data_IF_850348546839
#
_entry.id   IF_850348546839
#
_cell.length_a   1.000
_cell.length_b   1.000
_cell.length_c   1.000
_cell.angle_alpha   90.00
_cell.angle_beta   90.00
_cell.angle_gamma   90.00
#
_symmetry.space_group_name_H-M   'P 1'
#
loop_
_entity.id
_entity.type
_entity.pdbx_description
1 polymer ?
#
# COMPACT_ATOMS: atom_id res chain seq x y z
N UNK A 1 17.64 22.91 5.31
CA UNK A 1 15.69 22.59 5.30
C UNK A 1 15.45 21.95 6.93
N UNK A 2 14.93 22.57 7.67
CA UNK A 2 14.11 22.20 8.64
C UNK A 2 13.39 20.89 8.43
N UNK A 3 13.42 19.93 9.20
CA UNK A 3 13.15 18.75 9.18
C UNK A 3 11.60 18.81 9.62
N UNK A 4 10.65 18.33 9.33
CA UNK A 4 9.50 18.32 10.05
C UNK A 4 8.77 16.98 10.40
N UNK A 5 8.37 16.52 11.39
CA UNK A 5 8.27 15.28 12.06
C UNK A 5 6.24 14.51 10.97
N UNK A 6 5.78 15.67 10.51
CA UNK A 6 4.53 15.09 9.33
C UNK A 6 4.13 16.22 8.82
N UNK A 7 2.47 15.92 8.76
CA UNK A 7 1.89 16.51 7.96
C UNK A 7 0.52 16.59 9.05
N UNK A 8 -0.12 17.85 9.60
CA UNK A 8 -0.98 18.12 9.96
C UNK A 8 -2.47 18.81 8.82
N UNK A 9 -3.13 17.90 8.59
CA UNK A 9 -4.41 18.48 8.01
C UNK A 9 -5.81 18.77 8.47
N UNK A 10 -5.49 20.10 8.17
CA UNK A 10 -7.43 20.88 9.17
C UNK A 10 -8.27 20.90 8.00
N UNK A 11 -9.52 21.20 8.27
CA UNK A 11 -10.35 21.49 6.95
C UNK A 11 -10.65 22.86 6.46
N UNK A 12 -10.42 23.69 7.45
CA UNK A 12 -10.34 25.55 7.61
C UNK A 12 -9.30 25.82 7.96
N UNK A 13 -8.39 27.20 7.64
CA UNK A 13 -7.15 27.77 7.85
C UNK A 13 -7.97 28.49 9.28
N UNK A 14 -6.45 28.18 10.27
CA UNK A 14 -6.65 28.64 11.27
C UNK A 14 -5.12 29.09 12.23
N UNK A 15 -5.06 30.65 12.09
CA UNK A 15 -3.82 31.38 11.80
C UNK A 15 -2.87 31.03 13.23
N UNK A 16 -3.86 30.52 14.63
CA UNK A 16 -3.87 29.95 15.87
C UNK A 16 -2.85 29.00 15.43
N UNK A 17 -3.62 28.18 14.99
CA UNK A 17 -3.01 26.60 14.91
C UNK A 17 -1.56 26.35 14.02
N UNK A 18 -1.84 27.03 13.38
CA UNK A 18 -0.77 27.36 12.09
C UNK A 18 0.57 27.37 13.03
N UNK A 19 0.41 28.94 13.41
CA UNK A 19 1.10 29.40 14.56
C UNK A 19 2.15 28.38 15.53
N UNK A 20 1.00 27.80 16.36
CA UNK A 20 1.44 26.05 17.37
C UNK A 20 2.27 25.25 16.82
N UNK A 21 2.26 24.90 15.13
CA UNK A 21 2.46 23.63 14.55
C UNK A 21 2.92 23.91 13.87
N UNK A 22 3.41 24.69 13.00
CA UNK A 22 4.00 25.06 11.47
C UNK A 22 5.61 25.49 11.86
N UNK A 23 6.31 24.71 13.09
CA UNK A 23 7.58 24.52 13.00
C UNK A 23 7.50 23.16 13.35
N UNK A 24 7.24 22.62 13.73
CA UNK A 24 7.20 20.97 13.76
C UNK A 24 6.47 20.30 12.97
N UNK A 25 5.36 20.01 12.11
CA UNK A 25 4.94 19.95 11.10
C UNK A 25 4.71 20.81 10.27
N UNK A 26 4.25 20.30 8.86
CA UNK A 26 3.72 21.08 7.63
C UNK A 26 2.09 21.06 8.31
N UNK A 27 1.86 22.36 7.99
CA UNK A 27 0.41 22.32 8.40
C UNK A 27 -0.37 22.86 6.76
N UNK A 28 -1.36 21.63 6.27
CA UNK A 28 -1.77 21.69 5.24
C UNK A 28 -3.33 22.29 5.53
N UNK A 29 -4.46 23.33 5.19
CA UNK A 29 -5.46 23.54 5.05
C UNK A 29 -6.31 22.94 3.77
N UNK A 30 -7.72 23.12 4.07
CA UNK A 30 -8.15 22.24 2.84
C UNK A 30 -9.22 23.71 2.07
N UNK A 31 -9.07 24.06 2.73
CA UNK A 31 -9.86 25.80 2.49
C UNK A 31 -9.73 26.99 3.19
N UNK A 32 -9.83 28.34 3.34
CA UNK A 32 -9.61 29.42 3.51
C UNK A 32 -10.80 29.94 4.79
N UNK A 33 -12.24 29.10 4.16
CA UNK A 33 -13.39 29.08 4.81
C UNK A 33 -14.14 27.53 4.78
N UNK A 34 -15.33 27.75 5.01
CA UNK A 34 -16.53 26.96 5.09
C UNK A 34 -17.00 27.38 4.45
N UNK A 35 -17.27 27.96 3.01
CA UNK A 35 -18.26 28.71 2.01
C UNK A 35 -17.06 27.81 1.10
N UNK A 36 -16.18 27.49 1.31
CA UNK A 36 -15.03 26.95 0.10
C UNK A 36 -15.56 25.05 0.02
N UNK A 37 -16.53 24.45 0.50
CA UNK A 37 -17.17 23.41 1.40
C UNK A 37 -15.73 22.25 1.08
N UNK A 38 -14.56 22.88 2.80
CA UNK A 38 -13.39 21.84 2.60
C UNK A 38 -13.71 20.15 3.60
N UNK A 39 -15.22 20.08 3.54
CA UNK A 39 -15.22 18.57 3.91
C UNK A 39 -15.05 17.61 2.52
N UNK A 40 -15.52 18.35 1.27
CA UNK A 40 -15.19 17.42 0.16
C UNK A 40 -14.09 17.65 -0.52
N UNK A 41 -13.52 18.63 -0.43
CA UNK A 41 -11.94 19.06 -0.55
C UNK A 41 -10.47 18.00 0.33
N UNK A 42 -11.58 17.49 1.75
CA UNK A 42 -10.68 16.74 2.62
C UNK A 42 -10.75 15.47 1.77
N UNK A 43 -12.20 15.07 1.80
CA UNK A 43 -12.66 14.17 1.16
C UNK A 43 -11.89 13.20 -0.43
N UNK A 44 -11.77 14.38 -0.78
CA UNK A 44 -11.19 13.70 -2.48
C UNK A 44 -9.67 13.56 -2.31
N UNK A 45 -8.86 14.59 -1.10
CA UNK A 45 -7.78 14.38 -0.97
C UNK A 45 -7.64 12.79 -0.31
N UNK A 46 -7.99 12.62 0.25
CA UNK A 46 -8.23 11.27 0.89
C UNK A 46 -8.20 9.62 -0.21
N UNK A 47 -9.15 10.59 -1.20
CA UNK A 47 -9.31 9.18 -1.84
C UNK A 47 -8.28 9.46 -2.71
N UNK A 48 -8.06 10.70 -3.45
CA UNK A 48 -6.60 10.70 -4.02
C UNK A 48 -5.53 9.75 -3.28
N UNK A 49 -5.14 9.95 -1.51
CA UNK A 49 -4.49 9.11 -1.54
C UNK A 49 -4.59 8.04 -1.66
N UNK A 50 -5.83 7.43 -0.96
CA UNK A 50 -6.14 5.63 -0.91
C UNK A 50 -6.48 5.47 -2.28
N UNK A 51 -6.41 6.17 -3.57
CA UNK A 51 -6.14 5.44 -4.51
C UNK A 51 -4.75 5.47 -5.18
N UNK A 52 -3.99 5.77 -4.84
CA UNK A 52 -2.56 6.01 -4.81
C UNK A 52 -1.70 4.91 -4.02
N UNK A 53 -2.36 4.89 -2.67
CA UNK A 53 -1.68 3.52 -2.10
C UNK A 53 -2.34 1.81 -2.30
N UNK A 54 -3.50 2.20 -2.95
CA UNK A 54 -4.05 0.77 -3.85
C UNK A 54 -3.35 0.61 -4.76
N UNK A 55 -2.98 1.43 -5.75
CA UNK A 55 -2.39 1.47 -7.08
C UNK A 55 -1.34 0.94 -6.71
N UNK A 56 -0.30 1.42 -5.81
CA UNK A 56 0.86 1.36 -5.54
C UNK A 56 1.01 -0.67 -5.04
N UNK A 57 0.51 -0.93 -3.73
CA UNK A 57 -0.24 -2.02 -3.70
C UNK A 57 -0.53 -3.31 -4.53
N UNK A 58 -1.96 -2.72 -5.59
CA UNK A 58 -2.11 -3.75 -5.96
C UNK A 58 -1.09 -4.03 -7.58
N UNK A 59 0.11 -3.00 -8.01
CA UNK A 59 0.96 -3.39 -8.87
C UNK A 59 1.26 -4.48 -8.72
N UNK A 60 1.79 -5.17 -7.47
CA UNK A 60 2.05 -6.44 -7.64
C UNK A 60 1.30 -7.59 -6.53
N UNK A 61 0.45 -7.07 -6.08
CA UNK A 61 -0.23 -8.07 -5.27
C UNK A 61 -1.01 -8.82 -5.94
N UNK A 62 -1.27 -9.29 -7.33
CA UNK A 62 -2.24 -9.89 -8.10
C UNK A 62 -1.46 -10.83 -9.20
N UNK A 63 -0.36 -10.65 -8.96
CA UNK A 63 0.71 -11.30 -10.24
C UNK A 63 0.75 -12.38 -10.36
N UNK A 64 0.86 -13.10 -9.14
CA UNK A 64 0.85 -14.74 -8.97
C UNK A 64 -0.44 -15.29 -8.67
N UNK A 65 -1.70 -14.34 -8.92
CA UNK A 65 -3.39 -15.31 -8.61
C UNK A 65 -3.32 -15.34 -9.98
N UNK A 66 -3.95 -16.46 -10.58
CA UNK A 66 -4.93 -17.05 -11.70
C UNK A 66 -5.51 -16.79 -11.88
N UNK A 67 -6.60 -15.72 -10.99
CA UNK A 67 -7.86 -14.96 -11.77
C UNK A 67 -7.49 -13.67 -12.38
N UNK A 68 -6.38 -12.97 -12.51
CA UNK A 68 -5.67 -11.66 -12.98
C UNK A 68 -4.52 -12.33 -13.84
N UNK A 69 -4.47 -12.99 -14.23
CA UNK A 69 -3.50 -13.30 -15.52
C UNK A 69 -3.89 -12.33 -16.92
N UNK A 70 -4.78 -12.34 -17.26
CA UNK A 70 -5.50 -11.72 -17.91
C UNK A 70 -5.32 -10.06 -18.19
N UNK A 71 -5.18 -9.61 -16.81
CA UNK A 71 -4.93 -8.34 -16.73
C UNK A 71 -3.54 -7.56 -16.52
N UNK A 72 -2.66 -8.65 -16.37
CA UNK A 72 -1.27 -8.60 -16.64
C UNK A 72 -0.74 -8.00 -17.65
N UNK A 73 0.62 -6.59 -17.31
CA UNK A 73 0.82 -6.16 -18.76
C UNK A 73 2.27 -6.91 -18.74
N UNK A 74 2.94 -6.56 -20.14
CA UNK A 74 3.75 -7.18 -20.39
C UNK A 74 5.25 -7.70 -19.68
N UNK A 75 5.72 -6.22 -18.94
CA UNK A 75 6.46 -6.57 -17.29
C UNK A 75 6.25 -7.71 -16.14
N UNK A 76 4.53 -7.14 -16.34
CA UNK A 76 4.62 -8.28 -14.96
C UNK A 76 4.26 -10.00 -14.95
N UNK A 77 4.12 -10.22 -16.40
CA UNK A 77 4.24 -11.34 -16.93
C UNK A 77 5.30 -11.95 -16.93
N UNK A 78 6.34 -11.05 -16.99
CA UNK A 78 7.67 -11.48 -17.31
C UNK A 78 8.47 -11.90 -15.72
N UNK A 79 8.24 -11.02 -14.48
CA UNK A 79 8.04 -10.98 -13.43
C UNK A 79 7.25 -12.43 -12.93
N UNK A 80 5.72 -13.01 -13.33
CA UNK A 80 5.02 -13.85 -13.11
C UNK A 80 5.89 -15.16 -13.75
N UNK A 81 6.75 -15.28 -14.71
CA UNK A 81 7.18 -16.54 -15.34
C UNK A 81 8.36 -16.36 -14.49
N UNK A 82 9.17 -15.22 -14.22
CA UNK A 82 10.41 -15.79 -13.09
C UNK A 82 10.26 -16.33 -11.85
N UNK A 83 8.96 -15.87 -11.37
CA UNK A 83 8.37 -16.64 -9.97
C UNK A 83 8.10 -17.68 -10.06
N UNK A 84 7.36 -18.13 -11.34
CA UNK A 84 6.25 -19.51 -11.09
C UNK A 84 7.64 -20.42 -10.80
N UNK A 85 8.56 -20.77 -10.79
CA UNK A 85 9.77 -21.72 -10.42
C UNK A 85 9.73 -21.35 -8.86
N UNK A 86 9.96 -20.48 -8.21
CA UNK A 86 9.62 -20.69 -6.87
C UNK A 86 8.78 -20.98 -6.17
N UNK A 87 7.15 -20.45 -7.13
CA UNK A 87 6.11 -20.73 -6.73
C UNK A 87 6.01 -22.44 -6.87
N UNK A 88 6.52 -23.20 -7.73
CA UNK A 88 6.53 -24.69 -7.71
C UNK A 88 7.60 -25.74 -6.72
N UNK A 89 8.20 -24.63 -5.85
CA UNK A 89 8.85 -25.40 -4.99
C UNK A 89 7.97 -25.54 -3.55
N UNK A 90 6.71 -24.83 -3.73
CA UNK A 90 5.74 -24.83 -2.49
C UNK A 90 5.76 -26.02 -2.01
N UNK A 91 5.27 -27.20 -3.39
CA UNK A 91 4.85 -28.56 -2.67
C UNK A 91 6.44 -28.93 -2.28
N UNK A 92 7.61 -28.51 -2.37
CA UNK A 92 8.74 -29.08 -1.60
C UNK A 92 9.09 -29.15 -0.18
N UNK A 93 8.70 -30.15 0.93
CA UNK A 93 9.01 -30.02 1.70
C UNK A 93 10.21 -29.91 2.28
N UNK A 94 11.34 -30.28 1.97
CA UNK A 94 12.62 -30.24 2.00
C UNK A 94 13.03 -28.73 1.85
N UNK A 95 12.79 -27.63 0.74
CA UNK A 95 12.76 -26.67 0.15
C UNK A 95 12.06 -25.54 1.68
N UNK A 96 10.89 -25.88 1.78
CA UNK A 96 10.45 -24.97 2.71
C UNK A 96 10.60 -25.11 4.45
N UNK A 97 11.30 -26.27 4.76
CA UNK A 97 12.03 -26.44 6.04
C UNK A 97 12.73 -25.62 5.89
N UNK A 98 13.66 -25.04 5.00
CA UNK A 98 14.76 -24.65 4.93
C UNK A 98 15.13 -22.82 5.92
N UNK A 99 15.61 -22.13 6.35
CA UNK A 99 15.67 -21.23 7.08
C UNK A 99 15.59 -20.17 6.13
N UNK A 100 16.04 -19.89 4.76
CA UNK A 100 15.43 -18.96 4.37
C UNK A 100 14.18 -18.96 3.87
N UNK A 101 13.65 -19.78 3.62
CA UNK A 101 11.99 -19.91 3.13
C UNK A 101 11.06 -19.11 3.60
N UNK A 102 11.14 -18.52 4.86
CA UNK A 102 10.25 -17.56 5.31
C UNK A 102 9.83 -16.22 4.55
N UNK A 103 11.16 -15.78 4.36
CA UNK A 103 11.42 -14.99 3.62
C UNK A 103 11.45 -14.77 1.75
N UNK A 104 11.17 -16.00 1.25
CA UNK A 104 10.46 -16.47 0.00
C UNK A 104 9.10 -16.32 -0.14
N UNK A 105 8.46 -17.07 1.23
CA UNK A 105 7.04 -17.02 1.27
C UNK A 105 6.37 -15.40 1.25
N UNK A 106 7.60 -15.01 2.22
CA UNK A 106 6.51 -13.29 2.47
C UNK A 106 6.93 -12.48 1.63
N UNK A 107 8.01 -12.76 0.05
CA UNK A 107 7.78 -12.13 -1.33
C UNK A 107 6.61 -13.17 -2.04
N UNK A 108 6.60 -14.16 -2.17
CA UNK A 108 5.14 -14.83 -2.86
C UNK A 108 3.80 -14.64 -2.12
N UNK A 109 4.51 -14.32 -1.28
CA UNK A 109 2.57 -13.23 -0.58
C UNK A 109 2.33 -11.75 -1.00
N UNK A 110 3.76 -11.11 -0.89
CA UNK A 110 3.61 -9.92 -1.63
C UNK A 110 3.20 -9.83 -2.89
N UNK A 111 3.10 -10.90 -3.77
CA UNK A 111 3.21 -10.62 -4.89
C UNK A 111 1.82 -11.38 -5.41
N UNK A 112 1.12 -11.82 -4.35
CA UNK A 112 -0.33 -12.34 -4.56
C UNK A 112 -0.12 -13.71 -4.49
N UNK A 113 0.43 -14.80 -4.07
CA UNK A 113 0.63 -16.09 -4.47
C UNK A 113 -0.98 -16.61 -3.49
N UNK A 114 -1.92 -17.06 -3.85
CA UNK A 114 -3.19 -17.55 -3.32
C UNK A 114 -3.00 -18.91 -2.19
N UNK A 115 -2.07 -19.76 -2.56
CA UNK A 115 -1.32 -20.90 -1.82
C UNK A 115 -1.32 -20.53 -0.52
N UNK A 116 -0.81 -19.09 -0.39
CA UNK A 116 -0.04 -18.24 0.88
C UNK A 116 -0.93 -17.33 1.70
N UNK A 117 -2.00 -16.89 1.22
CA UNK A 117 -2.94 -16.15 1.34
C UNK A 117 -3.86 -16.69 2.60
N UNK A 118 -4.17 -18.34 2.53
CA UNK A 118 -4.89 -18.80 3.53
C UNK A 118 -4.88 -18.64 5.37
N UNK A 119 -3.45 -17.91 5.54
CA UNK A 119 -3.26 -18.14 6.81
C UNK A 119 -3.40 -16.73 7.90
N UNK A 120 -3.11 -15.73 7.35
CA UNK A 120 -3.56 -14.36 7.42
C UNK A 120 -4.85 -13.70 7.92
N UNK A 121 -6.42 -14.56 7.75
CA UNK A 121 -7.72 -13.71 7.65
C UNK A 121 -7.82 -14.15 9.46
N UNK A 122 -6.71 -14.79 10.44
CA UNK A 122 -7.53 -14.81 11.89
C UNK A 122 -6.81 -13.69 12.98
N UNK A 123 -5.89 -12.58 12.41
CA UNK A 123 -5.00 -11.77 12.60
C UNK A 123 -6.20 -10.77 13.15
N UNK A 124 -7.36 -10.62 12.51
CA UNK A 124 -8.39 -9.19 12.23
C UNK A 124 -9.79 -9.93 12.40
N UNK A 125 -9.95 -10.68 13.17
CA UNK A 125 -10.74 -11.03 14.04
C UNK A 125 -11.41 -11.11 15.93
#
# INVERSE_FOLDING_TARGET
KNFKMGTILSLVENPMFRALWADDFAVISCADSWEDNPAWIHDCFLDSITCELVVKSAACSFILNPSYGMLLTDEQRKIKQALASLHALLDDSAVTSSRSWPRIEELLCEFGSPALIVDNAEVYS
#
